data_IF_532722103804
#
_entry.id   IF_532722103804
#
_cell.length_a   1.000
_cell.length_b   1.000
_cell.length_c   1.000
_cell.angle_alpha   90.00
_cell.angle_beta   90.00
_cell.angle_gamma   90.00
#
_symmetry.space_group_name_H-M   'P 1'
#
loop_
_entity.id
_entity.type
_entity.pdbx_description
1 polymer ?
#
# COMPACT_ATOMS: atom_id res chain seq x y z
N UNK A 1 -3.27 11.92 -2.19
CA UNK A 1 -3.57 11.95 -0.89
C UNK A 1 -3.77 10.95 0.49
N UNK A 2 -3.81 10.79 1.00
CA UNK A 2 -3.59 10.24 2.50
C UNK A 2 -4.56 9.68 3.48
N UNK A 3 -4.93 8.92 4.37
CA UNK A 3 -5.39 8.19 5.16
C UNK A 3 -4.33 7.30 6.29
N UNK A 4 -5.10 7.83 7.42
CA UNK A 4 -4.35 6.85 8.54
C UNK A 4 -5.23 6.38 9.46
N UNK A 5 -4.65 4.87 10.05
CA UNK A 5 -5.59 4.20 10.67
C UNK A 5 -4.54 3.68 12.12
N UNK A 6 -4.83 3.76 13.05
CA UNK A 6 -4.22 4.05 14.32
C UNK A 6 -4.83 2.49 14.59
N UNK A 7 -3.78 1.95 15.03
CA UNK A 7 -3.57 0.55 15.84
C UNK A 7 -3.02 0.64 17.30
N UNK A 8 -3.06 -0.36 18.01
CA UNK A 8 -2.03 -0.50 18.84
C UNK A 8 -0.35 -0.35 18.94
N UNK A 9 -0.21 -1.23 17.86
CA UNK A 9 1.24 -1.29 18.25
C UNK A 9 1.70 -0.68 16.82
N UNK A 10 1.27 0.25 15.89
CA UNK A 10 1.48 1.76 14.98
C UNK A 10 0.41 1.94 14.71
N UNK A 11 1.10 2.71 13.07
CA UNK A 11 -0.52 3.19 12.74
C UNK A 11 0.03 2.88 11.22
N UNK A 12 -1.17 2.42 10.17
CA UNK A 12 -0.63 2.67 8.69
C UNK A 12 -1.47 3.45 8.31
N UNK A 13 -0.45 4.51 7.41
CA UNK A 13 -0.67 5.01 6.30
C UNK A 13 -0.85 4.48 4.72
N UNK A 14 -2.28 5.34 4.35
CA UNK A 14 -2.20 4.54 3.06
C UNK A 14 -2.63 6.04 2.28
N UNK A 15 -1.79 6.02 1.32
CA UNK A 15 -1.20 6.68 0.23
C UNK A 15 -2.22 6.46 -1.15
N UNK A 16 -3.12 7.41 -1.65
CA UNK A 16 -3.78 6.82 -2.83
C UNK A 16 -4.09 8.23 -4.05
N UNK A 17 -3.96 7.96 -4.92
CA UNK A 17 -3.90 9.01 -6.09
C UNK A 17 -5.95 9.02 -6.27
N UNK A 18 -6.19 10.21 -6.78
CA UNK A 18 -7.55 10.38 -6.75
C UNK A 18 -7.94 10.85 -8.38
N UNK A 19 -7.29 11.13 -8.73
CA UNK A 19 -6.59 11.96 -10.40
C UNK A 19 -5.75 11.06 -11.32
N UNK A 20 -5.97 11.19 -12.71
CA UNK A 20 -4.95 10.94 -13.69
C UNK A 20 -3.77 12.06 -13.83
N UNK A 21 -3.77 13.04 -13.88
CA UNK A 21 -2.80 13.65 -13.37
C UNK A 21 -1.60 13.24 -11.84
N UNK A 22 -1.93 13.07 -11.15
CA UNK A 22 -1.27 12.11 -10.33
C UNK A 22 -0.53 10.70 -10.82
N UNK A 23 -0.92 10.01 -11.43
CA UNK A 23 -0.43 9.02 -12.10
C UNK A 23 0.34 9.27 -13.85
N UNK A 24 0.77 10.70 -13.94
CA UNK A 24 1.59 10.82 -14.76
C UNK A 24 2.82 11.39 -14.52
N UNK A 25 2.88 11.26 -13.66
CA UNK A 25 4.47 11.28 -12.97
C UNK A 25 5.11 10.02 -12.88
N UNK A 26 4.52 8.53 -13.28
CA UNK A 26 4.41 7.23 -12.92
C UNK A 26 4.87 6.35 -14.49
N UNK A 27 5.23 6.87 -15.89
CA UNK A 27 5.08 6.13 -16.83
C UNK A 27 6.14 5.85 -16.82
N UNK A 28 7.73 6.34 -15.80
CA UNK A 28 8.98 6.19 -16.03
C UNK A 28 9.41 4.90 -15.38
N UNK A 29 8.52 3.93 -14.81
CA UNK A 29 8.95 2.72 -15.25
C UNK A 29 9.84 2.22 -13.66
N UNK A 30 9.64 2.77 -12.55
CA UNK A 30 9.50 1.71 -11.20
C UNK A 30 8.99 1.89 -10.07
N UNK A 31 7.88 2.88 -9.86
CA UNK A 31 6.98 2.90 -9.27
C UNK A 31 5.64 3.92 -9.01
N UNK A 32 4.91 2.70 -9.65
CA UNK A 32 3.19 3.63 -9.87
C UNK A 32 2.33 2.38 -9.11
N UNK A 33 2.01 2.71 -7.59
CA UNK A 33 0.93 2.22 -6.57
C UNK A 33 0.17 3.37 -6.99
N UNK A 34 -1.23 3.06 -7.63
CA UNK A 34 -2.33 3.76 -7.43
C UNK A 34 -2.95 3.90 -5.76
N UNK A 35 -2.40 2.84 -5.02
CA UNK A 35 -2.64 2.60 -3.39
C UNK A 35 -1.23 2.13 -2.83
N UNK A 36 -1.17 2.78 -1.77
CA UNK A 36 0.42 2.01 -1.37
C UNK A 36 0.33 2.32 0.48
N UNK A 37 0.77 1.10 0.96
CA UNK A 37 0.46 0.90 2.67
C UNK A 37 1.23 0.90 3.17
N UNK A 38 1.43 2.17 4.17
CA UNK A 38 2.99 1.86 4.98
C UNK A 38 2.66 1.90 6.35
N UNK A 39 3.43 0.84 7.14
CA UNK A 39 2.88 0.53 8.40
C UNK A 39 4.31 0.92 9.35
N UNK A 40 4.16 2.16 10.12
CA UNK A 40 4.82 2.47 10.85
C UNK A 40 4.60 1.95 12.94
N UNK A 41 5.73 1.03 12.83
CA UNK A 41 5.44 0.80 14.61
C UNK A 41 5.65 1.98 15.58
N UNK A 42 4.75 1.77 16.58
CA UNK A 42 5.30 2.66 17.95
C UNK A 42 5.68 1.92 19.07
N UNK A 43 5.91 0.48 18.43
CA UNK A 43 6.68 -0.14 19.59
C UNK A 43 8.21 -0.86 18.91
N UNK A 44 9.09 -1.16 19.54
CA UNK A 44 10.25 -1.92 19.31
C UNK A 44 9.77 -3.30 18.14
N UNK A 45 9.80 -3.18 16.81
CA UNK A 45 9.66 -4.61 16.09
C UNK A 45 10.92 -5.07 15.32
N UNK A 46 11.25 -6.60 15.20
CA UNK A 46 11.85 -7.28 14.30
C UNK A 46 11.42 -6.83 12.83
N UNK A 47 11.74 -7.39 11.82
CA UNK A 47 11.35 -7.64 10.56
C UNK A 47 10.31 -8.75 10.69
N UNK A 48 10.46 -9.92 11.56
CA UNK A 48 9.38 -11.00 11.54
C UNK A 48 8.25 -10.52 12.36
N UNK A 49 8.18 -10.00 13.41
CA UNK A 49 6.95 -9.43 14.04
C UNK A 49 6.74 -8.53 13.57
N UNK A 50 7.15 -7.15 12.69
CA UNK A 50 6.44 -6.30 11.62
C UNK A 50 5.70 -7.26 10.66
N UNK A 51 5.97 -8.02 9.88
CA UNK A 51 5.80 -8.82 8.80
C UNK A 51 4.82 -9.77 9.22
N UNK A 52 4.99 -10.43 10.63
CA UNK A 52 3.28 -11.19 11.46
C UNK A 52 2.41 -10.58 12.05
N UNK A 53 2.68 -9.21 12.57
CA UNK A 53 1.44 -8.12 12.51
C UNK A 53 0.99 -7.71 11.64
N UNK A 54 1.18 -7.17 10.59
CA UNK A 54 0.65 -6.34 9.19
C UNK A 54 -0.03 -8.07 8.64
N UNK A 55 0.63 -8.88 8.69
CA UNK A 55 -0.59 -10.14 7.63
C UNK A 55 -1.64 -10.53 8.69
N UNK A 56 -1.70 -10.07 10.55
CA UNK A 56 -2.70 -10.19 10.98
C UNK A 56 -3.86 -9.09 10.82
N UNK A 57 -3.37 -8.20 10.65
CA UNK A 57 -4.30 -6.50 10.09
C UNK A 57 -4.51 -6.83 8.76
N UNK A 58 -4.03 -7.48 7.95
CA UNK A 58 -4.21 -7.60 6.32
C UNK A 58 -5.86 -7.42 5.96
N UNK A 59 -6.58 -8.33 7.02
CA UNK A 59 -8.26 -8.07 6.50
C UNK A 59 -8.75 -6.49 6.51
N UNK A 60 -8.11 -5.76 7.39
CA UNK A 60 -8.37 -4.56 7.31
C UNK A 60 -8.07 -3.50 7.04
N UNK A 61 -7.08 -3.93 6.30
CA UNK A 61 -6.14 -3.13 5.15
C UNK A 61 -6.65 -3.24 3.93
N UNK A 62 -6.98 -4.40 3.66
CA UNK A 62 -8.04 -5.27 2.28
C UNK A 62 -9.64 -4.16 2.04
N UNK A 63 -10.16 -4.17 3.43
CA UNK A 63 -11.60 -3.24 3.55
C UNK A 63 -11.09 -1.87 3.20
N UNK A 64 -10.07 -1.08 3.85
CA UNK A 64 -10.24 -0.18 3.62
C UNK A 64 -9.40 0.55 2.27
N UNK A 65 -8.45 -0.76 1.69
CA UNK A 65 -8.46 -0.03 0.21
C UNK A 65 -9.74 -0.40 -0.50
N UNK A 66 -10.52 -0.88 -0.57
CA UNK A 66 -12.22 -1.51 -1.13
C UNK A 66 -12.89 -0.21 -0.89
N UNK A 67 -12.95 0.67 0.20
CA UNK A 67 -13.25 1.64 0.40
C UNK A 67 -12.68 2.87 0.13
N UNK A 68 -11.29 3.39 -0.29
CA UNK A 68 -11.07 4.11 -1.23
C UNK A 68 -11.30 4.04 -2.67
N UNK A 69 -11.39 2.69 -3.03
CA UNK A 69 -11.66 2.77 -4.69
C UNK A 69 -12.89 2.89 -4.95
N UNK A 70 -14.14 2.98 -3.60
CA UNK A 70 -15.47 3.00 -4.30
C UNK A 70 -15.50 4.75 -3.92
N UNK A 71 -15.06 5.13 -3.05
CA UNK A 71 -15.14 6.79 -2.70
C UNK A 71 -14.07 7.76 -4.05
N UNK A 72 -13.42 7.15 -4.93
CA UNK A 72 -12.64 7.11 -5.69
C UNK A 72 -13.27 6.65 -7.15
N UNK A 73 -14.09 6.26 -7.63
CA UNK A 73 -14.60 5.07 -8.43
C UNK A 73 -14.48 5.71 -9.68
N UNK A 74 -14.51 6.91 -10.39
CA UNK A 74 -14.46 7.45 -11.22
C UNK A 74 -13.09 7.41 -12.03
N UNK A 75 -12.28 7.74 -11.34
CA UNK A 75 -10.47 7.11 -11.16
C UNK A 75 -10.07 5.53 -11.03
N UNK A 76 -10.67 4.88 -10.18
CA UNK A 76 -10.31 3.83 -9.75
C UNK A 76 -10.86 2.24 -11.26
N UNK A 77 -12.27 2.64 -11.74
CA UNK A 77 -12.81 1.72 -12.27
C UNK A 77 -12.61 1.12 -13.99
N UNK A 78 -11.36 2.02 -13.99
CA UNK A 78 -10.20 1.65 -14.90
C UNK A 78 -9.45 0.49 -14.39
N UNK A 79 -9.00 0.14 -13.13
CA UNK A 79 -7.78 -0.34 -12.33
C UNK A 79 -8.69 -1.66 -12.25
N UNK A 80 -7.89 -3.05 -12.25
CA UNK A 80 -8.30 -4.02 -11.60
C UNK A 80 -7.42 -4.61 -10.42
N UNK A 81 -7.72 -4.63 -9.48
CA UNK A 81 -6.70 -5.24 -7.81
C UNK A 81 -7.18 -6.35 -7.36
N UNK A 82 -5.41 -7.35 -7.84
CA UNK A 82 -5.43 -8.18 -6.67
C UNK A 82 -5.58 -7.82 -5.34
N UNK A 83 -6.37 -8.69 -4.70
CA UNK A 83 -6.09 -8.04 -3.14
C UNK A 83 -5.53 -9.03 -1.98
N UNK A 84 -4.33 -9.98 -3.19
CA UNK A 84 -2.88 -10.25 -2.67
C UNK A 84 -2.33 -9.29 -2.15
N UNK A 85 -1.85 -8.96 -1.08
CA UNK A 85 -0.79 -8.37 -0.80
C UNK A 85 0.50 -8.26 -1.32
N UNK A 86 1.58 -7.72 -1.29
CA UNK A 86 2.68 -7.87 -1.59
C UNK A 86 3.50 -7.13 -0.39
N UNK A 87 4.62 -7.51 0.15
CA UNK A 87 5.09 -7.65 0.90
C UNK A 87 6.43 -6.60 0.39
N UNK A 88 6.71 -5.10 0.13
CA UNK A 88 7.88 -4.96 -0.36
C UNK A 88 9.04 -4.54 0.24
N UNK A 89 9.07 -4.40 1.83
CA UNK A 89 10.58 -3.99 2.22
C UNK A 89 10.12 -3.03 3.84
N UNK A 90 11.33 -3.08 4.47
CA UNK A 90 11.16 -2.52 5.79
C UNK A 90 12.63 -1.23 5.54
N UNK A 91 12.28 -0.21 6.30
CA UNK A 91 13.16 0.76 7.14
C UNK A 91 13.62 0.54 8.26
N UNK A 92 14.84 0.16 8.40
CA UNK A 92 15.43 -0.24 9.64
C UNK A 92 16.49 0.71 10.47
N UNK A 93 16.46 0.57 11.61
CA UNK A 93 16.75 1.28 12.60
C UNK A 93 18.42 0.37 13.62
N UNK A 94 19.36 0.93 14.22
CA UNK A 94 19.76 0.37 15.27
C UNK A 94 19.23 0.85 16.56
N UNK A 95 18.44 0.11 17.10
CA UNK A 95 18.09 0.32 18.56
C UNK A 95 19.82 0.75 19.30
N UNK A 96 18.96 1.67 20.36
CA UNK A 96 19.92 2.58 20.84
C UNK A 96 20.62 1.83 22.16
N UNK A 97 19.50 1.23 22.74
CA UNK A 97 20.53 -0.23 23.71
C UNK A 97 21.24 -0.73 23.24
N UNK A 98 21.23 -1.46 21.91
CA UNK A 98 21.54 -2.49 21.90
C UNK A 98 22.02 -2.46 20.16
N UNK A 99 23.12 -1.78 20.02
CA UNK A 99 23.29 -1.95 18.48
C UNK A 99 23.37 -3.03 17.59
N UNK A 100 23.78 -3.67 18.25
CA UNK A 100 23.68 -5.53 17.58
C UNK A 100 21.96 -5.49 16.64
N UNK A 101 20.82 -4.95 17.16
CA UNK A 101 19.62 -5.18 16.77
C UNK A 101 19.25 -3.83 15.94
N UNK A 102 18.86 -4.68 14.59
CA UNK A 102 17.81 -3.76 13.89
C UNK A 102 16.40 -3.57 14.56
N UNK A 103 15.40 -2.47 14.44
CA UNK A 103 14.31 -2.40 14.11
C UNK A 103 13.49 -1.97 13.41
N UNK A 104 12.60 -1.80 12.77
CA UNK A 104 11.61 -1.97 11.61
C UNK A 104 10.84 0.26 12.24
N UNK A 105 11.24 1.40 11.55
CA UNK A 105 11.05 2.29 11.38
C UNK A 105 9.63 2.06 10.39
N UNK A 106 9.60 1.58 9.46
CA UNK A 106 8.38 1.90 8.79
C UNK A 106 8.80 0.59 7.59
N UNK A 107 7.36 0.04 7.17
CA UNK A 107 7.37 -1.48 6.27
C UNK A 107 6.29 -0.92 5.30
N UNK A 108 6.54 -1.25 3.98
CA UNK A 108 5.86 -1.15 2.42
C UNK A 108 5.05 -2.41 1.93
N UNK A 109 4.00 -2.33 1.85
CA UNK A 109 2.88 -3.01 1.38
C UNK A 109 2.40 -2.56 -0.11
N UNK A 110 1.94 -3.59 -0.68
CA UNK A 110 1.44 -2.77 -1.88
C UNK A 110 -0.14 -4.17 -2.73
N UNK A 111 -1.04 -3.30 -2.91
CA UNK A 111 -1.46 -4.65 -3.87
C UNK A 111 -1.67 -4.57 -5.18
N UNK A 112 -1.16 -6.01 -6.11
CA UNK A 112 -1.25 -5.76 -6.75
C UNK A 112 -2.36 -5.26 -7.92
N UNK A 113 -1.80 -4.64 -8.95
CA UNK A 113 -2.65 -4.01 -9.93
C UNK A 113 -2.64 -3.98 -11.34
N UNK A 114 -3.92 -3.97 -12.42
CA UNK A 114 -3.16 -3.93 -13.57
C UNK A 114 -4.94 -2.37 -14.02
N UNK A 115 -3.86 -2.18 -15.20
CA UNK A 115 -4.90 -1.35 -16.15
C UNK A 115 -6.39 -2.02 -16.63
N UNK A 116 -7.38 -2.29 -16.84
CA UNK A 116 -8.37 -3.14 -17.47
C UNK A 116 -7.77 -2.84 -19.11
N UNK A 117 -7.86 -4.04 -19.56
CA UNK A 117 -7.97 -4.07 -21.34
C UNK A 117 -9.08 -3.46 -21.44
N UNK A 118 -8.68 -2.42 -22.59
CA UNK A 118 -9.94 -1.42 -23.19
C UNK A 118 -10.72 -2.88 -23.99
N UNK A 119 -11.61 -3.55 -23.60
CA UNK A 119 -12.32 -4.36 -24.86
C UNK A 119 -12.49 -3.29 -26.45
N UNK A 120 -11.58 -3.43 -27.24
CA UNK A 120 -11.29 -3.17 -28.93
C UNK A 120 -12.87 -3.68 -29.23
N UNK A 121 -13.96 -2.95 -28.69
CA UNK A 121 -15.48 -3.04 -29.39
C UNK A 121 -15.99 -1.91 -30.22
N UNK A 122 -15.30 -0.86 -30.69
CA UNK A 122 -15.51 0.44 -31.24
C UNK A 122 -14.88 0.70 -32.66
N UNK A 123 -13.90 -0.79 -33.28
CA UNK A 123 -13.57 -0.34 -34.58
C UNK A 123 -14.26 -1.62 -35.44
N UNK A 124 -15.49 -2.03 -35.47
CA UNK A 124 -16.09 -2.52 -36.51
C UNK A 124 -17.83 -2.04 -36.94
N UNK A 125 -17.57 -0.33 -37.49
CA UNK A 125 -18.48 0.10 -38.18
C UNK A 125 -18.27 0.78 -39.80
#
# INVERSE_FOLDING_TARGET
>A
MQKEIIFEKGKLVIGYCDSSQDISVYENGEYSEPIRFTFIPNIEMTEDVSLKYTNEIMPIIIEEAKKIIVENYDFYENFEFDFKSEFLGFQLERQLSNRNFLIVIESWMRLKWHLKERSQTYLQK
#
